data_IF_771954565234
#
_entry.id   IF_771954565234
#
_cell.length_a   1.000
_cell.length_b   1.000
_cell.length_c   1.000
_cell.angle_alpha   90.00
_cell.angle_beta   90.00
_cell.angle_gamma   90.00
#
_symmetry.space_group_name_H-M   'P 1'
#
loop_
_entity.id
_entity.type
_entity.pdbx_description
1 polymer ?
#
# COMPACT_ATOMS: atom_id res chain seq x y z
N UNK A 1 31.46 -41.08 88.38
CA UNK A 1 31.51 -40.68 89.88
C UNK A 1 31.11 -38.90 89.85
N UNK A 2 30.53 -39.37 90.61
CA UNK A 2 29.78 -37.87 91.88
C UNK A 2 29.14 -36.92 90.96
N UNK A 3 27.24 -36.88 91.27
CA UNK A 3 27.07 -36.56 92.11
C UNK A 3 26.84 -34.82 92.48
N UNK A 4 25.66 -34.52 92.76
CA UNK A 4 25.41 -33.81 93.83
C UNK A 4 23.99 -32.71 92.88
N UNK A 5 22.40 -33.16 92.87
CA UNK A 5 21.87 -32.59 94.70
C UNK A 5 21.40 -31.55 94.30
N UNK A 6 20.38 -30.79 94.16
CA UNK A 6 19.06 -30.27 94.59
C UNK A 6 19.05 -28.98 95.64
N UNK A 7 18.11 -28.38 95.62
CA UNK A 7 16.83 -27.78 95.31
C UNK A 7 16.66 -26.13 95.37
N UNK A 8 15.73 -25.46 94.51
CA UNK A 8 14.79 -24.95 95.08
C UNK A 8 13.81 -23.91 94.35
N UNK A 9 12.52 -24.51 94.59
CA UNK A 9 11.46 -24.34 95.22
C UNK A 9 10.77 -23.13 94.54
N UNK A 10 9.73 -22.79 94.10
CA UNK A 10 8.38 -22.26 94.49
C UNK A 10 8.31 -21.05 92.79
N UNK A 11 7.47 -20.81 92.18
CA UNK A 11 5.82 -20.94 92.69
C UNK A 11 5.75 -20.38 91.10
N UNK A 12 4.09 -21.22 90.82
CA UNK A 12 3.50 -20.84 89.53
C UNK A 12 2.89 -19.36 90.05
N UNK A 13 3.06 -18.69 88.63
CA UNK A 13 2.59 -17.39 88.41
C UNK A 13 2.23 -16.87 86.92
N UNK A 14 0.98 -17.55 86.29
CA UNK A 14 0.08 -17.82 84.98
C UNK A 14 0.58 -16.58 84.90
N UNK A 15 1.19 -15.94 83.88
CA UNK A 15 1.33 -14.52 83.16
C UNK A 15 0.76 -14.69 81.82
N UNK A 16 -0.27 -14.14 81.36
CA UNK A 16 -1.23 -13.65 79.93
C UNK A 16 -0.36 -12.80 79.30
N UNK A 17 -0.14 -14.54 77.71
CA UNK A 17 0.41 -13.86 76.51
C UNK A 17 -0.31 -12.55 76.17
N UNK A 18 0.33 -11.44 76.55
CA UNK A 18 0.55 -10.41 75.87
C UNK A 18 0.91 -10.68 74.10
N UNK A 19 -0.12 -11.04 73.33
CA UNK A 19 -0.19 -11.38 71.80
C UNK A 19 0.60 -9.75 71.40
N UNK A 20 1.79 -9.23 71.04
CA UNK A 20 2.67 -8.77 70.49
C UNK A 20 2.14 -7.92 69.49
N UNK A 21 1.32 -6.68 69.25
CA UNK A 21 1.08 -6.36 67.98
C UNK A 21 1.81 -6.06 66.86
N UNK A 22 3.56 -6.48 66.77
CA UNK A 22 4.22 -6.14 65.70
C UNK A 22 4.19 -6.93 64.93
N UNK A 23 4.18 -8.23 65.23
CA UNK A 23 4.50 -9.49 64.26
C UNK A 23 3.46 -9.60 63.11
N UNK A 24 2.61 -8.96 63.45
CA UNK A 24 1.12 -8.87 62.51
C UNK A 24 1.18 -7.92 61.48
N UNK A 25 1.82 -6.70 61.65
CA UNK A 25 1.79 -5.73 60.81
C UNK A 25 2.96 -6.22 59.61
N UNK A 26 3.82 -6.81 59.55
CA UNK A 26 4.90 -7.45 59.09
C UNK A 26 4.26 -8.36 58.13
N UNK A 27 3.46 -9.48 58.58
CA UNK A 27 2.63 -10.07 57.75
C UNK A 27 1.97 -9.52 56.57
N UNK A 28 1.15 -9.13 56.82
CA UNK A 28 0.23 -8.06 56.17
C UNK A 28 1.03 -7.15 55.01
N UNK A 29 2.17 -6.82 55.54
CA UNK A 29 2.63 -5.73 54.31
C UNK A 29 3.49 -6.94 53.51
N UNK A 30 4.15 -8.00 53.91
CA UNK A 30 4.54 -8.93 52.65
C UNK A 30 3.20 -9.37 52.43
N UNK A 31 1.70 -9.74 52.55
CA UNK A 31 1.09 -10.41 51.64
C UNK A 31 0.84 -9.40 50.47
N UNK A 32 0.47 -7.98 50.64
CA UNK A 32 0.97 -6.73 49.78
C UNK A 32 1.65 -6.80 49.14
N UNK A 33 2.30 -7.36 48.95
CA UNK A 33 3.64 -7.09 48.04
C UNK A 33 3.95 -7.98 47.58
N UNK A 34 3.82 -9.54 47.96
CA UNK A 34 3.72 -10.73 47.20
C UNK A 34 2.17 -10.69 46.14
N UNK A 35 1.43 -9.95 46.31
CA UNK A 35 0.26 -9.76 44.90
C UNK A 35 1.24 -9.40 44.12
N UNK A 36 2.20 -9.68 43.64
CA UNK A 36 3.18 -8.92 42.69
C UNK A 36 2.03 -8.84 41.08
N UNK A 37 1.75 -8.08 40.39
CA UNK A 37 0.86 -7.37 39.48
C UNK A 37 0.41 -8.31 38.32
N UNK A 38 -0.53 -8.62 39.25
CA UNK A 38 -1.52 -9.45 38.03
C UNK A 38 -2.41 -8.25 37.39
N UNK A 39 -1.64 -7.87 36.82
CA UNK A 39 -1.83 -6.77 35.08
C UNK A 39 -3.30 -8.01 35.13
N UNK A 40 -4.36 -7.77 35.58
CA UNK A 40 -5.33 -8.57 34.80
C UNK A 40 -5.40 -7.51 33.56
N UNK A 41 -4.62 -8.24 32.24
CA UNK A 41 -5.09 -8.47 30.71
C UNK A 41 -6.57 -9.40 30.73
N UNK A 42 -6.92 -7.83 30.58
CA UNK A 42 -8.53 -8.07 30.19
C UNK A 42 -8.16 -8.50 28.83
N UNK A 43 -8.15 -9.75 28.78
CA UNK A 43 -8.70 -10.17 27.28
C UNK A 43 -9.83 -10.02 26.68
N UNK A 44 -9.56 -9.49 25.32
CA UNK A 44 -11.02 -8.97 24.68
C UNK A 44 -11.40 -10.01 24.43
N UNK A 45 -12.77 -9.80 23.34
CA UNK A 45 -13.35 -10.98 22.51
C UNK A 45 -13.72 -11.21 21.46
N UNK A 46 -12.28 -10.44 20.49
CA UNK A 46 -12.32 -10.35 19.00
C UNK A 46 -10.77 -9.82 19.08
N UNK A 47 -10.14 -10.51 17.97
CA UNK A 47 -9.02 -10.26 17.53
C UNK A 47 -8.70 -9.09 16.82
N UNK A 48 -7.81 -8.34 17.32
CA UNK A 48 -7.02 -7.05 16.21
C UNK A 48 -6.06 -7.78 15.92
N UNK A 49 -6.00 -7.22 14.64
CA UNK A 49 -4.82 -7.73 13.40
C UNK A 49 -3.70 -6.61 14.27
N UNK A 50 -2.89 -7.11 15.07
CA UNK A 50 -1.67 -6.78 16.00
C UNK A 50 -0.56 -7.87 16.25
N UNK A 51 -0.41 -8.90 15.83
CA UNK A 51 0.04 -10.06 16.15
C UNK A 51 0.51 -10.95 17.45
N UNK A 52 -0.90 -10.10 18.07
CA UNK A 52 -0.85 -10.65 19.97
C UNK A 52 -2.12 -11.70 19.73
N UNK A 53 -2.37 -12.28 20.78
CA UNK A 53 -3.74 -13.09 21.07
C UNK A 53 -4.27 -12.30 21.89
N UNK A 54 -5.31 -11.76 21.29
CA UNK A 54 -6.02 -10.41 22.12
C UNK A 54 -7.44 -11.30 22.72
N UNK A 55 -7.89 -12.23 22.51
CA UNK A 55 -8.69 -13.06 23.30
C UNK A 55 -8.65 -13.49 24.43
N UNK A 56 -7.13 -14.26 24.34
CA UNK A 56 -6.23 -14.87 25.10
C UNK A 56 -6.83 -16.44 25.00
N UNK A 57 -7.38 -16.79 23.85
CA UNK A 57 -7.41 -18.22 23.27
C UNK A 57 -7.00 -19.48 23.17
N UNK A 58 -5.42 -18.24 23.08
CA UNK A 58 -4.07 -19.05 22.47
C UNK A 58 -3.65 -19.35 21.03
N UNK A 59 -4.78 -19.18 20.32
CA UNK A 59 -4.23 -18.89 18.76
C UNK A 59 -4.20 -16.87 18.91
N UNK A 60 -3.16 -16.47 17.38
CA UNK A 60 -3.15 -15.36 17.09
C UNK A 60 -3.64 -14.59 16.11
N UNK A 61 -4.96 -13.62 16.02
CA UNK A 61 -5.15 -13.14 14.77
C UNK A 61 -5.86 -13.88 14.20
N UNK A 62 -6.59 -14.79 14.73
CA UNK A 62 -7.48 -16.16 14.05
C UNK A 62 -8.77 -15.12 13.55
N UNK A 63 -9.41 -15.24 12.57
CA UNK A 63 -10.06 -14.81 11.75
C UNK A 63 -9.92 -13.85 10.97
N UNK A 64 -8.69 -13.40 10.84
CA UNK A 64 -7.88 -12.26 10.28
C UNK A 64 -7.12 -13.71 9.17
N UNK A 65 -5.93 -14.31 10.15
CA UNK A 65 -5.29 -15.06 9.23
C UNK A 65 -6.11 -16.22 8.49
N UNK A 66 -5.39 -17.16 7.51
CA UNK A 66 -6.11 -18.12 7.28
C UNK A 66 -5.95 -19.35 8.14
N UNK A 67 -6.90 -20.32 7.92
CA UNK A 67 -6.15 -22.03 8.76
C UNK A 67 -4.88 -22.16 8.77
N UNK A 68 -3.83 -21.52 7.95
CA UNK A 68 -2.69 -21.89 8.05
C UNK A 68 -1.73 -20.76 9.00
N UNK A 69 -2.17 -19.89 9.37
CA UNK A 69 -1.78 -18.82 10.34
C UNK A 69 -1.64 -17.84 9.23
N UNK A 70 -1.19 -17.94 7.71
CA UNK A 70 -1.08 -16.65 6.97
C UNK A 70 -2.06 -16.03 6.57
N UNK A 71 -1.55 -14.39 6.39
CA UNK A 71 -2.48 -13.34 6.11
C UNK A 71 -2.45 -13.08 4.71
N UNK A 72 -3.96 -13.88 3.86
CA UNK A 72 -4.35 -13.76 2.57
C UNK A 72 -5.68 -12.50 1.99
N UNK A 73 -5.30 -11.72 3.10
CA UNK A 73 -6.81 -11.20 2.50
C UNK A 73 -6.52 -9.63 1.98
N UNK A 74 -6.89 -8.79 1.92
CA UNK A 74 -6.99 -7.79 0.65
C UNK A 74 -6.57 -6.92 1.72
N UNK A 75 -6.60 -6.42 2.51
CA UNK A 75 -6.44 -5.75 4.03
C UNK A 75 -5.05 -5.78 4.97
N UNK A 76 -5.22 -7.36 4.95
CA UNK A 76 -3.61 -7.52 5.49
C UNK A 76 -2.77 -8.48 5.11
N UNK A 77 -2.43 -8.59 3.68
CA UNK A 77 -1.82 -9.43 2.87
C UNK A 77 -0.38 -9.41 2.93
N UNK A 78 0.50 -10.84 3.53
CA UNK A 78 1.51 -11.08 4.16
C UNK A 78 2.12 -11.04 5.17
N UNK A 79 1.19 -9.71 5.71
CA UNK A 79 1.21 -9.27 7.41
C UNK A 79 0.15 -8.33 7.70
N UNK A 80 0.13 -8.76 8.70
CA UNK A 80 -1.34 -7.48 9.78
C UNK A 80 -0.98 -6.15 9.16
N UNK A 81 -1.76 -5.47 8.76
CA UNK A 81 -2.14 -4.09 8.28
C UNK A 81 -1.32 -3.51 7.03
N UNK A 82 -0.72 -4.39 5.69
CA UNK A 82 -0.87 -4.53 4.39
C UNK A 82 -2.33 -4.81 3.87
N UNK A 83 -2.36 -3.05 3.58
CA UNK A 83 -3.88 -3.45 2.50
C UNK A 83 -3.16 -3.33 0.76
N UNK A 84 -3.72 -3.92 -0.03
CA UNK A 84 -3.04 -3.80 -1.17
C UNK A 84 -3.96 -3.02 -2.27
N UNK A 85 -4.72 -1.94 -1.65
CA UNK A 85 -5.35 -1.20 -2.01
C UNK A 85 -5.08 0.06 -1.75
N UNK A 86 -4.14 0.28 -0.63
CA UNK A 86 -3.76 1.07 -0.14
C UNK A 86 -1.91 1.28 -1.04
N UNK A 87 -1.68 -0.25 -1.28
CA UNK A 87 -0.60 -0.70 -2.09
C UNK A 87 -0.77 0.00 -3.56
N UNK A 88 -1.28 -0.01 -3.99
CA UNK A 88 -2.07 0.13 -5.37
C UNK A 88 -3.36 1.23 -5.51
N UNK A 89 -3.10 2.54 -5.20
CA UNK A 89 -4.41 3.25 -4.85
C UNK A 89 -4.73 3.89 -6.00
N UNK A 90 -4.54 3.57 -7.32
CA UNK A 90 -4.84 3.75 -8.59
C UNK A 90 -5.20 2.70 -9.68
N UNK A 91 -5.44 2.14 -8.72
CA UNK A 91 -6.15 0.32 -9.21
C UNK A 91 -7.61 0.44 -8.98
N UNK A 92 -8.60 -0.21 -9.98
CA UNK A 92 -9.69 -0.68 -9.70
C UNK A 92 -10.20 -2.03 -9.05
N UNK A 93 -9.20 -2.99 -9.23
CA UNK A 93 -8.78 -4.42 -8.91
C UNK A 93 -7.57 -4.58 -8.24
N UNK A 94 -8.08 -5.05 -7.25
CA UNK A 94 -6.29 -5.84 -6.30
C UNK A 94 -6.79 -7.18 -6.01
N UNK A 95 -5.41 -7.92 -5.87
CA UNK A 95 -5.44 -9.04 -4.75
C UNK A 95 -4.60 -9.31 -3.66
N UNK A 96 -4.32 -10.13 -2.93
CA UNK A 96 -3.94 -10.88 -2.39
C UNK A 96 -3.25 -12.05 -2.95
N UNK A 97 -2.29 -12.27 -3.37
CA UNK A 97 -1.77 -13.77 -4.28
C UNK A 97 -0.62 -14.22 -3.40
N UNK A 98 -1.29 -15.78 -3.24
CA UNK A 98 0.25 -16.82 -2.47
C UNK A 98 1.59 -16.72 -3.63
N UNK A 99 2.48 -15.81 -3.79
CA UNK A 99 3.82 -16.34 -4.09
C UNK A 99 4.84 -17.26 -3.47
N UNK A 100 6.48 -17.36 -4.25
CA UNK A 100 7.26 -17.97 -3.45
C UNK A 100 7.83 -17.32 -1.95
N UNK A 101 7.75 -16.35 -1.69
CA UNK A 101 7.84 -15.75 -0.58
C UNK A 101 6.79 -15.75 0.75
N UNK A 102 5.53 -16.40 0.38
CA UNK A 102 4.60 -15.90 1.09
C UNK A 102 3.49 -14.84 -0.02
N UNK A 103 2.22 -14.42 0.51
CA UNK A 103 1.24 -13.55 -0.08
C UNK A 103 1.95 -12.00 -0.41
N UNK A 104 1.09 -11.63 -1.50
CA UNK A 104 1.47 -10.59 -1.91
C UNK A 104 0.87 -9.57 -2.58
N UNK A 105 0.25 -8.55 -2.46
CA UNK A 105 -0.43 -7.77 -3.02
C UNK A 105 -0.03 -7.55 -4.53
N UNK A 106 -1.27 -7.63 -5.58
CA UNK A 106 -0.99 -7.58 -6.90
C UNK A 106 -1.91 -6.80 -7.19
N UNK A 107 -1.94 -5.73 -8.38
CA UNK A 107 -2.28 -5.10 -9.29
C UNK A 107 -3.25 -5.66 -10.02
N UNK A 108 -4.71 -6.22 -10.31
CA UNK A 108 -5.11 -7.01 -10.76
C UNK A 108 -6.14 -6.13 -12.03
N UNK A 109 -6.39 -5.09 -12.13
CA UNK A 109 -7.19 -4.25 -13.28
C UNK A 109 -7.20 -3.01 -13.12
N UNK A 110 -6.82 -2.44 -13.97
CA UNK A 110 -7.02 -0.59 -14.29
C UNK A 110 -8.23 -0.30 -14.15
N UNK A 111 -8.73 0.65 -13.87
CA UNK A 111 -10.13 1.50 -14.62
C UNK A 111 -10.22 1.64 -15.50
N UNK A 112 -11.20 2.08 -16.05
CA UNK A 112 -11.47 2.43 -17.36
C UNK A 112 -10.83 3.73 -18.68
N UNK A 113 -9.95 3.62 -19.00
CA UNK A 113 -9.37 5.12 -19.59
C UNK A 113 -7.97 4.62 -18.55
N UNK A 114 -7.35 3.83 -17.99
CA UNK A 114 -6.12 3.45 -17.49
C UNK A 114 -5.49 2.40 -18.11
N UNK A 115 -4.33 2.10 -17.98
CA UNK A 115 -3.47 1.08 -18.42
C UNK A 115 -2.17 0.56 -17.12
N UNK A 116 -2.26 -0.33 -16.81
CA UNK A 116 -0.60 -0.76 -16.38
C UNK A 116 0.84 0.14 -16.92
N UNK A 117 1.08 1.18 -15.99
CA UNK A 117 2.47 1.36 -16.07
C UNK A 117 3.62 0.94 -15.19
N UNK A 118 3.89 -0.56 -15.56
CA UNK A 118 4.84 -1.14 -15.05
C UNK A 118 4.15 -2.16 -14.22
N UNK A 119 4.73 -2.56 -13.57
CA UNK A 119 3.92 -3.28 -12.14
C UNK A 119 3.12 -2.58 -10.93
N UNK A 120 3.55 -1.48 -11.17
CA UNK A 120 2.78 -0.78 -9.58
C UNK A 120 2.23 0.14 -9.27
N UNK A 121 1.05 0.85 -11.14
CA UNK A 121 0.61 1.92 -11.02
C UNK A 121 -0.63 1.88 -12.39
N UNK A 122 -1.74 2.05 -12.12
CA UNK A 122 -2.66 2.50 -13.26
C UNK A 122 -1.80 3.72 -14.03
N UNK A 123 -1.83 4.12 -14.71
CA UNK A 123 -1.03 5.73 -15.78
C UNK A 123 -2.68 5.91 -16.72
N UNK A 124 -3.13 6.60 -16.41
CA UNK A 124 -4.32 7.49 -17.31
C UNK A 124 -3.99 7.26 -18.75
N UNK A 125 -5.03 6.80 -19.80
CA UNK A 125 -4.52 7.20 -21.49
C UNK A 125 -4.83 8.40 -21.38
N UNK A 126 -4.22 9.12 -22.11
CA UNK A 126 -4.06 10.51 -21.90
C UNK A 126 -3.49 11.14 -23.84
N UNK A 127 -3.79 11.77 -24.41
CA UNK A 127 -3.58 12.13 -25.89
C UNK A 127 -1.88 12.20 -26.19
N UNK A 128 -1.10 11.02 -26.69
CA UNK A 128 0.11 10.83 -27.22
C UNK A 128 0.68 11.26 -28.62
N UNK A 129 -0.62 12.16 -29.17
CA UNK A 129 -0.28 12.28 -30.68
C UNK A 129 0.42 14.00 -31.14
N UNK A 130 1.92 13.82 -31.59
CA UNK A 130 2.58 14.91 -31.92
C UNK A 130 3.55 14.79 -30.99
N UNK A 131 3.25 14.39 -29.85
CA UNK A 131 4.03 14.59 -28.65
C UNK A 131 5.84 14.35 -29.22
N UNK A 132 6.72 15.14 -28.73
CA UNK A 132 8.00 15.04 -28.93
C UNK A 132 8.52 13.10 -28.39
N UNK A 133 9.27 12.76 -28.85
CA UNK A 133 9.85 11.33 -28.41
C UNK A 133 11.23 11.20 -28.84
N UNK A 134 11.70 10.09 -28.33
CA UNK A 134 13.39 9.39 -28.74
C UNK A 134 13.18 7.86 -29.07
N UNK A 135 12.18 7.26 -28.15
CA UNK A 135 11.73 6.09 -28.39
C UNK A 135 10.44 5.72 -28.28
N UNK A 136 9.83 4.16 -28.46
CA UNK A 136 8.98 4.11 -28.44
C UNK A 136 7.91 3.81 -27.13
N UNK A 137 9.06 3.90 -25.84
CA UNK A 137 8.55 3.84 -24.91
C UNK A 137 8.25 5.13 -24.16
N UNK A 138 8.56 6.21 -24.32
CA UNK A 138 8.48 7.69 -24.12
C UNK A 138 6.71 7.62 -24.78
N UNK A 139 6.16 7.09 -26.22
CA UNK A 139 4.40 7.36 -26.26
C UNK A 139 3.68 6.34 -25.67
N UNK A 140 4.10 4.72 -25.40
CA UNK A 140 3.84 3.83 -24.79
C UNK A 140 3.17 4.24 -23.33
N UNK A 141 4.02 4.71 -22.58
CA UNK A 141 3.87 5.17 -21.15
C UNK A 141 2.68 6.18 -20.93
N UNK A 142 2.21 6.84 -22.57
CA UNK A 142 1.25 7.74 -21.91
C UNK A 142 -0.42 6.88 -22.75
N UNK A 143 -0.32 6.05 -23.45
CA UNK A 143 -1.10 5.45 -24.81
C UNK A 143 -0.83 4.15 -24.68
N UNK A 144 -1.28 3.01 -24.50
CA UNK A 144 -0.45 1.84 -24.92
C UNK A 144 -0.55 1.70 -26.15
N UNK A 145 0.11 0.97 -27.30
CA UNK A 145 0.62 0.47 -28.54
C UNK A 145 0.49 2.18 -29.26
N UNK A 146 0.69 3.07 -29.13
CA UNK A 146 1.90 4.37 -29.26
C UNK A 146 3.17 4.02 -29.36
N UNK A 147 3.70 4.69 -30.75
CA UNK A 147 5.19 4.62 -31.06
C UNK A 147 5.69 6.11 -31.47
N UNK A 148 7.35 6.12 -31.52
CA UNK A 148 7.90 6.70 -31.69
C UNK A 148 8.26 6.98 -33.36
N UNK A 149 7.59 7.65 -34.10
CA UNK A 149 7.77 7.97 -35.59
C UNK A 149 8.84 9.21 -36.00
N UNK A 150 9.46 8.42 -36.96
CA UNK A 150 9.53 10.04 -38.10
C UNK A 150 8.58 10.12 -38.63
N UNK A 151 9.06 11.81 -38.89
CA UNK A 151 7.11 12.51 -39.57
C UNK A 151 7.76 12.62 -41.08
N UNK A 152 7.13 13.26 -42.35
CA UNK A 152 7.60 13.44 -43.33
C UNK A 152 8.89 14.80 -43.39
N UNK A 153 8.87 15.60 -42.33
CA UNK A 153 9.71 16.89 -42.08
C UNK A 153 11.08 16.42 -41.40
N UNK A 154 11.20 15.13 -41.11
CA UNK A 154 12.39 14.54 -40.12
C UNK A 154 12.17 15.02 -38.56
N UNK A 155 10.88 15.37 -38.28
CA UNK A 155 10.45 15.35 -36.84
C UNK A 155 10.48 13.59 -36.62
N UNK A 156 11.23 13.55 -35.20
CA UNK A 156 10.57 11.87 -34.26
C UNK A 156 9.76 12.78 -33.55
N UNK A 157 8.02 11.87 -33.57
CA UNK A 157 6.98 12.31 -33.15
C UNK A 157 5.65 10.84 -32.83
N UNK A 158 5.74 11.26 -31.70
CA UNK A 158 4.58 10.25 -31.38
C UNK A 158 3.06 10.03 -32.39
N UNK A 159 2.92 8.45 -32.56
CA UNK A 159 1.59 8.29 -33.69
C UNK A 159 1.12 8.09 -31.99
N UNK A 160 -0.29 7.66 -32.67
CA UNK A 160 -1.16 7.04 -31.42
C UNK A 160 -1.74 5.77 -32.82
N UNK A 161 -2.57 5.03 -31.77
CA UNK A 161 -2.50 3.34 -32.44
C UNK A 161 -3.94 4.00 -33.01
N UNK A 162 -4.16 3.23 -34.32
CA UNK A 162 -5.43 3.64 -35.48
C UNK A 162 -5.14 1.72 -36.06
N UNK A 163 -6.31 1.79 -36.41
CA UNK A 163 -6.71 0.19 -37.45
C UNK A 163 -8.07 -0.39 -36.47
N UNK A 164 -8.35 -1.85 -36.98
CA UNK A 164 -9.22 -2.12 -36.59
C UNK A 164 -11.08 -1.42 -35.85
N UNK A 165 -10.84 -0.73 -36.72
CA UNK A 165 -11.94 0.64 -36.31
C UNK A 165 -11.59 1.94 -35.51
N UNK A 166 -10.44 1.96 -34.99
CA UNK A 166 -9.91 2.79 -34.95
C UNK A 166 -9.50 4.08 -35.48
N UNK A 167 -9.94 5.05 -36.21
CA UNK A 167 -9.85 6.44 -36.76
C UNK A 167 -9.07 7.37 -36.32
N UNK A 168 -7.85 7.62 -37.58
CA UNK A 168 -6.92 8.68 -36.99
C UNK A 168 -7.80 9.83 -37.15
N UNK A 169 -7.36 11.19 -36.52
CA UNK A 169 -8.55 12.34 -36.21
C UNK A 169 -7.99 13.34 -37.59
N UNK A 170 -8.52 14.08 -37.86
CA UNK A 170 -8.76 14.61 -39.45
C UNK A 170 -7.43 15.51 -39.61
N UNK A 171 -6.68 15.15 -40.97
CA UNK A 171 -4.81 15.89 -41.52
C UNK A 171 -4.23 14.82 -41.10
N UNK A 172 -4.33 13.54 -40.43
CA UNK A 172 -4.04 12.20 -40.02
C UNK A 172 -4.10 10.46 -41.11
N UNK A 173 -2.97 10.53 -41.32
CA UNK A 173 -3.20 9.16 -42.03
C UNK A 173 -2.89 7.82 -41.29
N UNK A 174 -3.61 6.94 -41.04
CA UNK A 174 -3.45 5.23 -40.60
C UNK A 174 -2.22 4.60 -41.48
N UNK A 175 -1.12 4.47 -40.90
CA UNK A 175 0.23 4.10 -41.30
C UNK A 175 0.90 3.06 -40.32
N UNK A 176 1.06 1.83 -40.98
CA UNK A 176 1.63 0.19 -40.13
C UNK A 176 0.86 0.94 -38.41
N UNK A 177 -0.13 0.92 -38.60
CA UNK A 177 -1.12 0.75 -37.44
C UNK A 177 -0.92 1.81 -36.21
N UNK A 178 -0.28 3.21 -37.26
CA UNK A 178 -0.30 4.50 -36.10
C UNK A 178 -0.83 5.79 -37.25
N UNK A 179 -1.39 6.79 -36.19
CA UNK A 179 -1.48 8.21 -37.11
C UNK A 179 -0.64 8.67 -37.30
N UNK A 180 -0.31 9.25 -38.51
CA UNK A 180 1.03 10.00 -38.61
C UNK A 180 0.26 11.31 -39.73
N UNK A 181 0.85 12.37 -39.62
CA UNK A 181 0.58 13.98 -40.20
C UNK A 181 0.98 13.30 -41.53
N UNK A 182 -0.69 13.98 -42.39
CA UNK A 182 -0.64 13.95 -43.91
C UNK A 182 0.47 14.64 -44.50
N UNK A 183 0.17 16.20 -43.46
CA UNK A 183 1.25 17.09 -44.11
C UNK A 183 2.71 16.71 -43.65
N UNK A 184 3.37 15.75 -43.09
CA UNK A 184 4.48 15.35 -42.79
C UNK A 184 5.17 16.48 -41.73
N UNK A 185 3.88 17.59 -41.12
CA UNK A 185 4.40 17.86 -39.76
C UNK A 185 3.12 17.44 -38.61
N UNK A 186 4.03 17.98 -37.46
CA UNK A 186 3.17 18.13 -36.35
C UNK A 186 2.94 19.50 -35.56
N UNK A 187 2.31 20.18 -35.89
CA UNK A 187 1.58 21.53 -36.13
C UNK A 187 0.20 21.38 -36.37
N UNK A 188 -0.44 22.70 -35.83
CA UNK A 188 -1.71 22.89 -36.01
C UNK A 188 -2.03 23.46 -37.38
N UNK A 189 -2.92 23.40 -38.46
CA UNK A 189 -3.25 23.98 -40.40
C UNK A 189 -4.12 23.41 -40.21
N UNK A 190 -4.59 24.25 -41.44
CA UNK A 190 -6.18 23.87 -41.59
C UNK A 190 -6.07 22.66 -41.90
N UNK A 191 -5.11 21.81 -42.11
CA UNK A 191 -5.47 20.21 -42.57
C UNK A 191 -5.54 19.54 -41.03
N UNK A 192 -5.40 20.24 -40.37
CA UNK A 192 -5.46 18.86 -38.98
C UNK A 192 -6.81 20.18 -38.12
N UNK A 193 -7.44 20.57 -38.71
CA UNK A 193 -8.75 21.54 -37.37
C UNK A 193 -9.68 20.91 -36.74
N UNK A 194 -9.55 21.23 -35.54
CA UNK A 194 -10.47 19.96 -34.55
C UNK A 194 -9.26 18.83 -33.79
N UNK A 195 -8.01 18.44 -34.58
CA UNK A 195 -7.45 17.78 -34.39
C UNK A 195 -6.33 17.59 -32.45
N UNK A 196 -6.45 16.78 -31.60
CA UNK A 196 -5.96 16.48 -31.01
C UNK A 196 -4.78 16.54 -30.52
N UNK A 197 -3.55 17.41 -30.28
CA UNK A 197 -2.07 17.15 -30.44
C UNK A 197 -2.11 17.37 -28.97
N UNK A 198 -0.74 16.49 -28.14
CA UNK A 198 0.01 16.45 -26.82
C UNK A 198 0.77 17.18 -26.72
N UNK A 199 0.64 18.25 -25.94
CA UNK A 199 1.51 19.33 -25.44
C UNK A 199 2.25 19.14 -24.14
N UNK A 200 3.58 19.66 -24.24
CA UNK A 200 4.25 19.83 -22.92
C UNK A 200 4.03 21.07 -21.83
N UNK A 201 3.34 21.24 -21.27
CA UNK A 201 3.04 22.58 -20.70
C UNK A 201 3.90 22.59 -19.39
N UNK A 202 5.12 23.38 -19.44
CA UNK A 202 5.88 23.88 -18.36
C UNK A 202 5.50 24.36 -17.76
N UNK A 203 5.66 24.11 -16.60
CA UNK A 203 5.16 25.24 -15.16
C UNK A 203 6.63 25.44 -14.98
N UNK A 204 7.04 26.82 -14.63
CA UNK A 204 8.59 27.60 -13.83
C UNK A 204 7.38 27.94 -12.92
N UNK A 205 8.25 27.04 -11.75
CA UNK A 205 9.20 27.22 -10.98
C UNK A 205 9.52 26.57 -9.42
N UNK A 206 8.66 25.14 -9.47
CA UNK A 206 8.74 23.91 -8.59
C UNK A 206 7.91 22.75 -9.24
N UNK A 207 7.56 22.96 -10.58
CA UNK A 207 6.47 21.81 -11.24
C UNK A 207 6.83 20.83 -12.04
N UNK A 208 6.31 19.71 -11.58
CA UNK A 208 6.58 18.38 -12.73
C UNK A 208 6.01 19.28 -14.45
N UNK A 209 6.40 18.55 -15.59
CA UNK A 209 5.91 19.16 -16.49
C UNK A 209 4.49 18.35 -16.80
N UNK A 210 3.13 19.33 -17.11
CA UNK A 210 2.16 18.83 -17.21
C UNK A 210 2.01 18.60 -18.73
N UNK A 211 1.31 17.05 -19.05
CA UNK A 211 0.55 16.58 -20.53
C UNK A 211 -0.41 17.47 -20.21
N UNK A 212 -0.24 18.10 -21.68
CA UNK A 212 -1.54 19.03 -22.30
C UNK A 212 -2.25 18.45 -23.25
N UNK A 213 -2.96 19.03 -23.80
CA UNK A 213 -3.52 19.25 -24.97
C UNK A 213 -3.90 20.48 -25.73
N UNK A 214 -3.35 20.88 -27.21
CA UNK A 214 -3.78 21.74 -28.02
C UNK A 214 -4.89 21.09 -29.20
N UNK A 215 -5.72 21.55 -28.99
CA UNK A 215 -6.68 21.43 -30.38
C UNK A 215 -6.19 22.70 -31.38
N UNK A 216 -5.84 22.06 -32.38
CA UNK A 216 -5.86 23.20 -33.68
C UNK A 216 -7.38 24.41 -34.28
N UNK A 217 -7.74 24.88 -34.43
CA UNK A 217 -8.04 25.93 -34.72
C UNK A 217 -8.28 26.23 -36.60
N UNK A 218 -8.98 26.55 -36.65
CA UNK A 218 -9.24 27.05 -38.05
C UNK A 218 -7.88 28.07 -39.02
N UNK A 219 -7.21 28.71 -37.89
CA UNK A 219 -6.06 29.54 -38.45
C UNK A 219 -4.47 29.04 -37.58
N UNK A 220 -4.74 27.28 -37.59
CA UNK A 220 -3.56 27.07 -36.78
C UNK A 220 -3.51 26.88 -35.28
#
# INVERSE_FOLDING_TARGET
AAAAARPRSATARKEAHVTSFSELRCVLVAALLLGGCYESNLCGTEERCNLFDDDCDGLIDEGIVSDDGVYRTVEHCGTCGVSCADAFPTASEVACEDAASGPVCVLVACPDGFHRSGDGSCAPDVPVLCLPCTADEDCALRLPGSRCLETGSGQRRCGQPCGDGVLCPEGFACQDAQCVPTSGWCNCSEMSEGAELACILRVEEDGHACVGVQVCGVDG
#
